data_IF_666177191597
#
_entry.id   IF_666177191597
#
_cell.length_a   1.000
_cell.length_b   1.000
_cell.length_c   1.000
_cell.angle_alpha   90.00
_cell.angle_beta   90.00
_cell.angle_gamma   90.00
#
_symmetry.space_group_name_H-M   'P 1'
#
loop_
_entity.id
_entity.type
_entity.pdbx_description
1 polymer ?
#
# COMPACT_ATOMS: atom_id res chain seq x y z
N UNK A 1 1.75 -22.95 4.56
CA UNK A 1 2.91 -23.14 4.07
C UNK A 1 3.22 -21.30 4.17
N UNK A 2 3.57 -20.46 4.99
CA UNK A 2 4.01 -19.52 4.21
C UNK A 2 5.50 -19.46 4.03
N UNK A 3 5.72 -19.12 2.79
CA UNK A 3 7.57 -19.47 3.07
C UNK A 3 7.80 -17.87 2.39
N UNK A 4 8.43 -17.40 4.03
CA UNK A 4 9.03 -16.11 4.17
C UNK A 4 10.74 -15.74 3.98
N UNK A 5 11.38 -14.94 2.87
CA UNK A 5 13.04 -15.03 3.43
C UNK A 5 13.40 -14.37 4.39
N UNK A 6 14.47 -14.55 4.65
CA UNK A 6 15.17 -13.69 6.06
C UNK A 6 15.86 -12.53 5.63
N UNK A 7 16.27 -12.43 4.41
CA UNK A 7 16.82 -11.70 3.86
C UNK A 7 16.08 -11.47 2.40
N UNK A 8 16.41 -9.82 2.00
CA UNK A 8 16.12 -9.29 0.99
C UNK A 8 16.74 -8.79 0.00
N UNK A 9 17.31 -8.20 -1.48
CA UNK A 9 18.12 -7.66 -1.92
C UNK A 9 16.85 -7.47 -3.01
N UNK A 10 16.93 -5.99 -3.22
CA UNK A 10 16.42 -5.34 -4.18
C UNK A 10 17.07 -4.35 -5.16
N UNK A 11 16.59 -4.68 -6.45
CA UNK A 11 16.55 -4.20 -7.54
C UNK A 11 15.73 -3.96 -8.43
N UNK A 12 16.50 -2.51 -9.11
CA UNK A 12 15.47 -1.35 -9.95
C UNK A 12 16.18 -0.78 -11.55
N UNK A 13 15.47 -1.43 -12.27
CA UNK A 13 16.35 -1.65 -13.47
C UNK A 13 17.20 -2.04 -13.75
N UNK A 14 17.61 -2.98 -13.03
CA UNK A 14 18.72 -4.36 -13.63
C UNK A 14 19.94 -3.87 -12.35
N UNK A 15 19.59 -2.52 -11.65
CA UNK A 15 20.38 -2.03 -10.52
C UNK A 15 20.22 -2.58 -9.18
N UNK A 16 20.90 -2.90 -8.13
CA UNK A 16 20.82 -2.59 -6.84
C UNK A 16 20.42 -1.45 -5.91
N UNK A 17 19.39 -1.93 -5.57
CA UNK A 17 19.56 -0.28 -4.53
C UNK A 17 19.15 -0.56 -3.45
N UNK A 18 19.08 -1.69 -2.52
CA UNK A 18 19.44 -2.33 -1.45
C UNK A 18 19.41 -3.37 -0.91
N UNK A 19 19.67 -3.70 0.36
CA UNK A 19 19.84 -5.52 0.68
C UNK A 19 19.24 -5.00 2.22
N UNK A 20 18.64 -6.24 3.17
CA UNK A 20 18.94 -6.18 4.16
C UNK A 20 17.50 -7.82 4.76
N UNK A 21 17.63 -7.55 6.32
CA UNK A 21 16.90 -8.50 6.94
C UNK A 21 15.73 -8.60 6.87
N UNK A 22 14.88 -9.31 6.50
CA UNK A 22 13.30 -9.01 6.81
C UNK A 22 13.00 -8.37 8.10
N UNK A 23 13.52 -8.87 9.11
CA UNK A 23 13.10 -8.86 10.78
C UNK A 23 13.90 -7.30 11.43
N UNK A 24 14.82 -7.11 10.16
CA UNK A 24 15.43 -5.48 10.32
C UNK A 24 14.73 -4.61 9.69
N UNK A 25 13.91 -4.66 8.48
CA UNK A 25 13.83 -3.58 7.67
C UNK A 25 12.24 -3.46 8.83
N UNK A 26 12.06 -1.94 8.19
CA UNK A 26 10.19 -1.64 8.53
C UNK A 26 9.49 -1.80 7.17
N UNK A 27 8.81 -1.76 7.14
CA UNK A 27 7.95 -2.18 6.37
C UNK A 27 8.13 -0.63 4.94
N UNK A 28 7.82 0.34 5.75
CA UNK A 28 8.65 1.78 5.04
C UNK A 28 9.60 1.79 4.09
N UNK A 29 10.66 1.41 5.57
CA UNK A 29 12.25 1.50 4.10
C UNK A 29 12.36 0.47 3.31
N UNK A 30 11.55 -0.75 3.12
CA UNK A 30 11.42 -1.84 2.39
C UNK A 30 10.37 -1.20 1.47
N UNK A 31 9.63 -0.80 1.50
CA UNK A 31 8.28 -0.31 0.42
C UNK A 31 9.29 0.92 -0.18
N UNK A 32 10.14 1.90 0.08
CA UNK A 32 10.72 2.88 -0.25
C UNK A 32 11.90 2.61 -1.28
N UNK A 33 12.37 1.32 -0.79
CA UNK A 33 13.39 0.87 -1.53
C UNK A 33 12.91 0.29 -3.37
N UNK A 34 12.02 -0.71 -3.01
CA UNK A 34 10.97 -1.25 -3.81
C UNK A 34 10.37 -0.90 -4.35
N UNK A 35 9.51 0.89 -4.62
CA UNK A 35 8.32 1.95 -5.47
C UNK A 35 9.31 3.13 -5.37
N UNK A 36 10.17 3.54 -4.55
CA UNK A 36 11.13 4.79 -4.29
C UNK A 36 10.15 5.63 -3.86
N UNK A 37 10.64 7.12 -4.18
CA UNK A 37 9.67 7.93 -3.68
C UNK A 37 8.90 8.26 -4.51
N UNK A 38 7.48 7.69 -4.38
CA UNK A 38 6.30 7.60 -4.44
C UNK A 38 5.26 8.50 -3.86
N UNK A 39 5.37 10.19 -4.43
CA UNK A 39 4.49 10.42 -3.42
C UNK A 39 2.55 9.58 -4.17
N UNK A 40 2.38 9.35 -3.47
CA UNK A 40 1.07 8.09 -3.11
C UNK A 40 0.75 9.42 -4.04
N UNK A 41 -0.52 8.74 -5.12
CA UNK A 41 -1.09 9.88 -5.79
C UNK A 41 -2.23 9.82 -4.92
N UNK A 42 -2.61 11.73 -5.00
CA UNK A 42 -3.44 11.66 -4.17
C UNK A 42 -4.70 10.91 -4.85
N UNK A 43 -5.92 10.45 -3.62
CA UNK A 43 -6.58 9.44 -4.08
C UNK A 43 -7.34 10.46 -5.29
N UNK A 44 -8.27 9.87 -6.39
CA UNK A 44 -8.53 10.84 -7.25
C UNK A 44 -9.26 11.33 -6.74
N UNK A 45 -9.35 12.96 -6.88
CA UNK A 45 -10.47 14.04 -5.95
C UNK A 45 -11.69 13.81 -6.60
N UNK A 46 -12.59 12.62 -6.26
CA UNK A 46 -13.93 12.29 -6.49
C UNK A 46 -14.53 13.46 -6.58
N UNK A 47 -15.07 13.98 -7.72
CA UNK A 47 -16.03 15.30 -7.71
C UNK A 47 -17.50 15.08 -7.20
N UNK A 48 -17.71 15.95 -6.06
CA UNK A 48 -18.35 15.65 -4.85
C UNK A 48 -20.32 15.61 -5.32
N UNK A 49 -20.88 14.57 -4.57
CA UNK A 49 -21.82 13.83 -4.89
C UNK A 49 -22.83 14.99 -4.95
N UNK A 50 -23.25 15.16 -5.57
CA UNK A 50 -24.33 16.59 -6.40
C UNK A 50 -25.44 16.17 -4.97
N UNK A 51 -26.16 17.39 -4.07
CA UNK A 51 -27.09 16.69 -3.39
C UNK A 51 -28.47 16.75 -3.89
N UNK A 52 -29.33 16.67 -4.74
CA UNK A 52 -29.79 16.17 -5.75
C UNK A 52 -29.63 14.59 -6.23
N UNK A 53 -28.64 14.06 -6.32
CA UNK A 53 -28.15 13.10 -6.49
C UNK A 53 -28.93 11.82 -6.19
N UNK A 54 -30.15 10.94 -6.97
CA UNK A 54 -30.72 9.89 -6.95
C UNK A 54 -29.51 8.68 -5.87
N UNK A 55 -29.84 7.84 -5.01
CA UNK A 55 -29.08 7.02 -4.57
C UNK A 55 -29.39 6.05 -5.35
N UNK A 56 -28.29 5.51 -6.03
CA UNK A 56 -28.26 3.85 -6.86
C UNK A 56 -28.13 3.03 -5.62
N UNK A 57 -27.46 2.67 -4.39
CA UNK A 57 -27.27 1.86 -3.97
C UNK A 57 -26.75 2.27 -2.77
N UNK A 58 -27.61 1.89 -1.48
CA UNK A 58 -27.66 2.69 0.47
C UNK A 58 -26.90 0.91 0.83
N UNK A 59 -25.28 1.34 1.76
CA UNK A 59 -24.97 0.29 2.24
C UNK A 59 -25.19 0.34 3.51
N UNK A 60 -25.79 -0.72 4.76
CA UNK A 60 -25.90 -0.15 5.83
C UNK A 60 -24.93 -0.97 6.80
N UNK A 61 -24.67 -1.18 7.97
CA UNK A 61 -23.62 -2.35 8.90
C UNK A 61 -22.39 -2.73 8.30
N UNK A 62 -21.82 -1.70 7.60
CA UNK A 62 -20.44 -1.86 6.96
C UNK A 62 -19.67 -2.15 8.17
N UNK A 63 -18.61 -3.26 8.34
CA UNK A 63 -17.59 -3.50 9.52
C UNK A 63 -16.57 -3.32 8.04
N UNK A 64 -15.60 -2.35 8.34
CA UNK A 64 -13.84 -2.14 8.29
C UNK A 64 -13.64 -3.99 8.73
N UNK A 65 -12.34 -4.88 7.64
CA UNK A 65 -11.93 -5.61 8.29
C UNK A 65 -10.60 -5.28 9.33
N UNK A 66 -10.42 -5.92 10.14
CA UNK A 66 -9.46 -5.35 11.28
C UNK A 66 -8.49 -5.31 10.29
N UNK A 67 -7.44 -4.20 10.72
CA UNK A 67 -6.10 -4.08 10.13
C UNK A 67 -5.33 -4.45 11.07
N UNK A 68 -4.06 -5.18 10.62
CA UNK A 68 -3.47 -5.33 10.98
C UNK A 68 -2.30 -5.22 11.87
N UNK A 69 -2.41 -5.15 13.62
CA UNK A 69 -1.65 -4.81 14.31
C UNK A 69 0.08 -4.41 13.88
#
# INVERSE_FOLDING_TARGET
MTKSADAVSILRRGKLVGTGKVGELSTAEMAAMMIGDVKLAELDSRLPVAEAARPVLTVSQVKAPIAPA
#
